data_IF_884489075837
#
_entry.id   IF_884489075837
#
_cell.length_a   1.000
_cell.length_b   1.000
_cell.length_c   1.000
_cell.angle_alpha   90.00
_cell.angle_beta   90.00
_cell.angle_gamma   90.00
#
_symmetry.space_group_name_H-M   'P 1'
#
loop_
_entity.id
_entity.type
_entity.pdbx_description
1 polymer ?
#
# COMPACT_ATOMS: atom_id res chain seq x y z
N UNK A 1 13.31 75.45 -17.80
CA UNK A 1 12.45 75.40 -18.65
C UNK A 1 11.26 74.57 -18.57
N UNK A 2 9.95 74.69 -17.94
CA UNK A 2 8.99 73.89 -17.86
C UNK A 2 7.98 74.08 -19.35
N UNK A 3 7.19 73.24 -19.66
CA UNK A 3 6.39 72.75 -19.35
C UNK A 3 5.95 71.34 -19.87
N UNK A 4 5.64 70.07 -19.54
CA UNK A 4 4.41 69.85 -19.53
C UNK A 4 3.51 68.84 -18.86
N UNK A 5 2.47 68.01 -18.73
CA UNK A 5 1.86 66.77 -18.61
C UNK A 5 1.86 65.99 -19.35
N UNK A 6 1.97 64.35 -19.21
CA UNK A 6 0.68 63.48 -19.53
C UNK A 6 0.98 62.63 -18.59
N UNK A 7 0.08 61.78 -17.79
CA UNK A 7 -0.11 60.88 -17.18
C UNK A 7 -1.03 60.11 -17.63
N UNK A 8 -0.68 58.16 -18.16
CA UNK A 8 -2.06 57.52 -18.74
C UNK A 8 -1.57 55.84 -18.79
N UNK A 9 -1.09 55.26 -17.84
CA UNK A 9 -1.41 53.61 -18.00
C UNK A 9 -1.63 52.98 -16.51
N UNK A 10 -2.50 53.08 -16.00
CA UNK A 10 -2.75 52.06 -14.86
C UNK A 10 -2.72 50.51 -15.21
N UNK A 11 -2.33 49.59 -14.64
CA UNK A 11 -2.87 48.45 -14.97
C UNK A 11 -1.95 47.39 -16.35
N UNK A 12 -0.81 46.60 -15.84
CA UNK A 12 -1.38 45.49 -16.36
C UNK A 12 0.03 44.41 -15.56
N UNK A 13 -0.43 43.68 -14.54
CA UNK A 13 0.49 42.77 -14.21
C UNK A 13 -0.31 41.69 -13.01
N UNK A 14 -0.75 41.21 -13.22
CA UNK A 14 -1.46 39.97 -12.54
C UNK A 14 -1.80 38.74 -13.38
N UNK A 15 -1.63 37.51 -12.81
CA UNK A 15 -1.46 36.68 -13.56
C UNK A 15 0.17 35.79 -14.14
N UNK A 16 0.64 34.83 -13.65
CA UNK A 16 0.16 33.52 -13.21
C UNK A 16 1.13 33.30 -12.43
N UNK A 17 0.67 32.69 -10.82
CA UNK A 17 1.72 31.80 -10.25
C UNK A 17 0.83 31.05 -9.73
N UNK A 18 0.41 29.62 -10.45
CA UNK A 18 -0.38 28.27 -10.31
C UNK A 18 -0.30 27.53 -11.14
N UNK A 19 1.20 26.72 -11.15
CA UNK A 19 1.58 25.84 -11.56
C UNK A 19 2.49 24.52 -11.02
N UNK A 20 3.44 25.06 -9.85
CA UNK A 20 4.05 24.23 -8.85
C UNK A 20 3.97 23.12 -8.10
N UNK A 21 2.90 22.66 -8.14
CA UNK A 21 2.09 21.17 -7.34
C UNK A 21 2.30 20.07 -8.34
N UNK A 22 2.13 20.06 -9.89
CA UNK A 22 2.65 18.65 -10.45
C UNK A 22 4.04 17.78 -10.53
N UNK A 23 4.47 18.83 -10.58
CA UNK A 23 6.68 17.88 -10.64
C UNK A 23 6.64 17.25 -9.28
N UNK A 24 6.07 17.31 -8.29
CA UNK A 24 6.59 16.52 -7.05
C UNK A 24 7.09 15.10 -7.72
N UNK A 25 6.17 14.55 -8.13
CA UNK A 25 5.25 12.73 -8.64
C UNK A 25 6.33 12.46 -9.60
N UNK A 26 6.45 13.29 -10.51
CA UNK A 26 7.28 13.09 -11.73
C UNK A 26 8.58 11.96 -11.27
N UNK A 27 9.68 12.97 -10.71
CA UNK A 27 10.96 12.63 -9.73
C UNK A 27 10.67 11.79 -8.63
N UNK A 28 9.39 11.15 -8.26
CA UNK A 28 9.79 10.01 -7.12
C UNK A 28 9.62 8.89 -7.67
N UNK A 29 9.13 8.59 -8.89
CA UNK A 29 9.05 7.31 -10.36
C UNK A 29 10.18 7.14 -11.07
N UNK A 30 10.73 8.36 -11.12
CA UNK A 30 11.91 8.57 -11.93
C UNK A 30 12.69 7.67 -10.34
N UNK A 31 12.59 8.35 -9.28
CA UNK A 31 13.76 7.56 -8.28
C UNK A 31 13.36 5.90 -8.24
N UNK A 32 12.44 5.67 -7.78
CA UNK A 32 12.08 4.19 -7.34
C UNK A 32 13.30 3.42 -8.87
N UNK A 33 12.48 3.99 -10.51
CA UNK A 33 12.94 2.81 -11.37
C UNK A 33 14.67 3.18 -10.92
N UNK A 34 15.10 4.26 -10.72
CA UNK A 34 16.73 4.26 -10.73
C UNK A 34 17.17 3.18 -9.68
N UNK A 35 16.62 3.45 -8.40
CA UNK A 35 16.83 2.37 -7.03
C UNK A 35 16.76 1.43 -7.55
N UNK A 36 15.97 0.65 -8.26
CA UNK A 36 15.38 -0.82 -8.62
C UNK A 36 16.55 -1.40 -9.79
N UNK A 37 16.93 -0.53 -10.38
CA UNK A 37 17.96 -0.77 -11.35
C UNK A 37 19.27 -1.27 -10.63
N UNK A 38 20.19 -0.05 -9.60
CA UNK A 38 20.76 -0.26 -9.02
C UNK A 38 20.51 -1.64 -8.08
N UNK A 39 19.87 -2.06 -8.03
CA UNK A 39 19.70 -3.07 -6.79
C UNK A 39 19.52 -4.24 -7.69
N UNK A 40 18.66 -4.21 -9.11
CA UNK A 40 19.32 -5.00 -10.12
C UNK A 40 20.57 -5.70 -10.31
N UNK A 41 21.09 -4.88 -10.70
CA UNK A 41 22.66 -5.09 -11.03
C UNK A 41 23.49 -5.15 -9.79
N UNK A 42 23.41 -4.71 -8.66
CA UNK A 42 23.85 -5.22 -7.96
C UNK A 42 24.12 -6.46 -7.18
N UNK A 43 22.71 -7.19 -7.07
CA UNK A 43 22.14 -8.75 -6.98
C UNK A 43 22.48 -9.92 -7.83
N UNK A 44 22.45 -9.27 -9.46
CA UNK A 44 22.67 -10.35 -10.28
C UNK A 44 23.96 -10.93 -10.29
N UNK A 45 24.92 -9.98 -9.67
CA UNK A 45 26.62 -10.42 -9.67
C UNK A 45 26.53 -11.05 -8.54
N UNK A 46 25.48 -11.40 -7.81
CA UNK A 46 25.59 -12.30 -6.31
C UNK A 46 26.63 -11.44 -5.21
N UNK A 47 27.34 -10.39 -5.76
CA UNK A 47 28.34 -9.86 -4.88
C UNK A 47 27.87 -9.10 -3.54
N UNK A 48 29.14 -8.75 -2.62
CA UNK A 48 28.95 -7.43 -1.82
C UNK A 48 27.87 -7.91 -0.84
N UNK A 49 26.47 -6.79 -0.71
CA UNK A 49 25.89 -7.05 0.17
C UNK A 49 24.91 -8.08 -0.57
N UNK A 50 24.83 -8.62 -1.65
CA UNK A 50 24.10 -9.64 -1.95
C UNK A 50 24.38 -11.02 -1.94
N UNK A 51 25.64 -11.33 -1.91
CA UNK A 51 26.39 -12.51 -1.09
C UNK A 51 25.57 -13.39 -0.46
N UNK A 52 25.16 -12.99 0.80
CA UNK A 52 24.39 -13.17 1.77
C UNK A 52 23.23 -14.16 1.50
N UNK A 53 22.47 -13.85 0.48
CA UNK A 53 20.92 -14.08 0.04
C UNK A 53 21.05 -15.13 -0.72
N UNK A 54 20.27 -16.61 -0.52
CA UNK A 54 19.97 -17.58 -1.61
C UNK A 54 19.77 -17.42 -2.30
N UNK A 55 19.62 -18.46 -3.76
CA UNK A 55 19.19 -18.48 -5.32
C UNK A 55 17.40 -17.89 -4.55
N UNK A 56 17.02 -18.78 -3.97
CA UNK A 56 15.40 -18.47 -3.82
C UNK A 56 14.87 -16.96 -3.52
N UNK A 57 15.59 -16.28 -2.47
CA UNK A 57 15.40 -14.95 -2.04
C UNK A 57 15.96 -14.16 -3.21
N UNK A 58 16.90 -14.46 -4.13
CA UNK A 58 17.41 -13.27 -4.82
C UNK A 58 16.23 -13.56 -6.29
N UNK A 59 15.77 -14.52 -6.88
CA UNK A 59 14.71 -14.98 -7.66
C UNK A 59 13.88 -14.41 -7.22
N UNK A 60 13.43 -14.19 -6.20
CA UNK A 60 12.01 -13.58 -4.99
C UNK A 60 11.74 -12.08 -5.31
N UNK A 61 13.24 -12.09 -5.06
CA UNK A 61 13.17 -10.20 -5.17
C UNK A 61 13.11 -9.63 -6.83
N UNK A 62 13.97 -10.34 -7.90
CA UNK A 62 13.53 -10.21 -9.42
C UNK A 62 12.47 -10.11 -9.29
N UNK A 63 11.82 -11.23 -9.28
CA UNK A 63 10.30 -11.16 -10.17
C UNK A 63 9.23 -10.30 -9.19
N UNK A 64 9.46 -9.64 -8.06
CA UNK A 64 9.31 -8.24 -7.52
C UNK A 64 9.70 -6.96 -8.09
N UNK A 65 11.05 -7.05 -8.72
CA UNK A 65 11.87 -5.77 -9.33
C UNK A 65 10.95 -5.59 -10.70
N UNK A 66 10.50 -6.98 -11.54
CA UNK A 66 10.03 -7.38 -12.73
C UNK A 66 8.70 -6.40 -12.88
N UNK A 67 8.25 -6.93 -11.51
CA UNK A 67 6.71 -6.21 -11.70
C UNK A 67 6.67 -5.01 -11.55
N UNK A 68 7.57 -4.41 -10.76
CA UNK A 68 7.45 -2.77 -10.14
C UNK A 68 7.88 -2.32 -12.01
N UNK A 69 9.03 -2.66 -12.97
CA UNK A 69 9.00 -2.34 -13.81
C UNK A 69 7.98 -2.14 -14.83
N UNK A 70 6.87 -3.41 -15.35
CA UNK A 70 6.13 -3.58 -15.88
C UNK A 70 4.69 -2.64 -15.30
N UNK A 71 4.92 -2.31 -14.04
CA UNK A 71 3.97 -1.32 -13.49
C UNK A 71 4.39 0.11 -14.07
N UNK A 72 5.98 0.08 -13.83
CA UNK A 72 5.88 1.36 -14.25
C UNK A 72 6.54 1.86 -15.40
N UNK A 73 5.86 0.79 -16.63
CA UNK A 73 6.25 0.98 -17.85
C UNK A 73 5.20 2.32 -18.92
N UNK A 74 5.61 3.20 -19.70
CA UNK A 74 4.64 4.69 -20.27
C UNK A 74 4.78 5.06 -18.85
N UNK A 75 4.73 5.09 -17.45
CA UNK A 75 4.12 5.54 -16.43
C UNK A 75 5.35 7.02 -16.40
N UNK A 76 4.48 7.83 -15.97
CA UNK A 76 5.56 9.52 -15.69
C UNK A 76 5.29 9.65 -13.92
N UNK A 77 3.62 9.33 -13.70
CA UNK A 77 2.83 10.20 -12.70
C UNK A 77 2.17 8.97 -11.89
N UNK A 78 2.58 9.11 -10.67
CA UNK A 78 1.48 7.44 -10.02
C UNK A 78 0.03 8.09 -9.85
N UNK A 79 -0.25 9.08 -10.38
CA UNK A 79 -1.91 9.65 -10.70
C UNK A 79 -2.43 8.66 -12.29
N UNK A 80 -1.46 8.50 -12.73
CA UNK A 80 -1.67 7.64 -13.99
C UNK A 80 -2.00 6.00 -13.41
N UNK A 81 -1.48 5.80 -12.23
CA UNK A 81 -1.76 4.16 -12.03
C UNK A 81 -3.21 4.37 -11.40
N UNK A 82 -3.93 3.01 -11.69
CA UNK A 82 -5.15 2.80 -11.29
C UNK A 82 -5.01 2.60 -9.53
N UNK A 83 -5.97 2.20 -8.77
CA UNK A 83 -6.27 2.40 -7.71
C UNK A 83 -5.72 0.95 -6.80
N UNK A 84 -5.80 -0.61 -7.78
CA UNK A 84 -5.36 -1.65 -7.93
C UNK A 84 -3.31 -1.58 -8.59
N UNK A 85 -3.42 -1.09 -9.39
CA UNK A 85 -2.21 -0.88 -9.88
C UNK A 85 -1.01 -0.32 -8.70
N UNK A 86 -1.55 0.89 -7.88
CA UNK A 86 -0.91 1.72 -6.97
C UNK A 86 -0.51 0.15 -5.79
N UNK A 87 -1.49 -0.21 -5.73
CA UNK A 87 -0.99 -1.28 -4.55
C UNK A 87 -0.45 -2.49 -4.45
N UNK A 88 -0.49 -2.67 -5.67
CA UNK A 88 0.39 -4.23 -6.16
C UNK A 88 2.02 -3.13 -6.66
N UNK A 89 2.07 -2.51 -7.05
CA UNK A 89 3.77 -1.49 -6.67
C UNK A 89 4.02 -1.39 -5.04
N UNK A 90 3.28 -0.84 -4.30
CA UNK A 90 3.39 -0.77 -3.39
C UNK A 90 3.67 -2.73 -2.77
N UNK A 91 2.86 -3.54 -3.09
CA UNK A 91 3.75 -4.61 -2.67
C UNK A 91 4.72 -5.47 -3.52
N UNK A 92 5.11 -5.14 -4.32
CA UNK A 92 6.23 -5.75 -5.15
C UNK A 92 7.46 -4.72 -4.50
N UNK A 93 7.21 -3.20 -4.19
CA UNK A 93 8.36 -2.53 -3.39
C UNK A 93 8.42 -3.23 -2.16
N UNK A 94 7.60 -3.50 -1.37
CA UNK A 94 7.31 -3.50 0.00
C UNK A 94 7.98 -5.67 0.23
N UNK A 95 8.08 -6.25 -0.95
CA UNK A 95 8.78 -7.37 -1.08
C UNK A 95 10.35 -7.30 -1.36
N UNK A 96 10.30 -6.37 -2.29
CA UNK A 96 11.55 -6.04 -2.27
C UNK A 96 12.64 -5.49 -0.99
N UNK A 97 11.72 -4.57 -0.41
CA UNK A 97 12.17 -4.51 1.07
C UNK A 97 12.66 -5.72 1.86
N UNK A 98 11.24 -6.65 1.96
CA UNK A 98 11.50 -7.61 2.77
C UNK A 98 12.65 -8.25 3.03
N UNK A 99 12.90 -8.95 1.39
CA UNK A 99 13.84 -9.77 1.29
C UNK A 99 15.06 -9.12 2.07
N UNK A 100 15.68 -7.45 1.11
CA UNK A 100 17.07 -6.94 1.37
C UNK A 100 16.94 -6.82 3.18
N UNK A 101 15.92 -6.69 3.83
CA UNK A 101 16.00 -6.40 5.06
C UNK A 101 15.70 -8.20 6.28
N UNK A 102 15.58 -8.92 5.45
CA UNK A 102 15.37 -10.25 5.73
C UNK A 102 14.62 -10.71 6.88
N UNK A 103 13.06 -10.03 6.17
CA UNK A 103 11.90 -9.19 7.62
C UNK A 103 11.27 -9.53 6.38
N UNK A 104 9.94 -10.94 6.63
CA UNK A 104 8.77 -10.83 6.24
C UNK A 104 8.13 -10.37 6.87
N UNK A 105 7.70 -10.87 8.19
CA UNK A 105 6.82 -10.26 9.06
C UNK A 105 5.88 -8.63 8.96
N UNK A 106 7.29 -7.88 8.92
CA UNK A 106 6.37 -6.38 9.12
C UNK A 106 6.89 -6.19 7.48
N UNK A 107 6.64 -6.97 6.87
CA UNK A 107 6.27 -6.72 5.24
C UNK A 107 4.81 -5.92 5.45
N UNK A 108 4.78 -4.98 4.47
CA UNK A 108 3.13 -4.09 4.19
C UNK A 108 2.32 -5.16 3.20
N UNK A 109 1.52 -5.91 3.09
CA UNK A 109 0.45 -6.08 1.98
C UNK A 109 -0.66 -5.14 2.00
N UNK A 110 -0.84 -4.33 1.25
CA UNK A 110 -2.28 -3.74 0.76
C UNK A 110 -2.28 -4.68 -0.42
N UNK A 111 -4.04 -4.77 0.12
CA UNK A 111 -5.23 -5.41 -0.95
C UNK A 111 -6.56 -4.59 -1.04
N UNK A 112 -7.25 -4.87 -2.26
CA UNK A 112 -8.56 -4.21 -2.23
C UNK A 112 -9.87 -5.17 -1.93
N UNK A 113 -10.71 -4.60 -0.79
CA UNK A 113 -11.99 -5.58 -0.08
C UNK A 113 -13.38 -4.67 -0.82
N UNK A 114 -14.09 -5.76 -0.95
CA UNK A 114 -15.32 -4.95 -1.51
C UNK A 114 -15.99 -5.17 0.17
N UNK A 115 -16.65 -3.50 0.35
CA UNK A 115 -17.09 -3.76 1.71
C UNK A 115 -18.61 -4.32 1.85
N UNK A 116 -19.14 -4.97 2.75
CA UNK A 116 -20.05 -5.87 2.22
C UNK A 116 -21.24 -5.00 2.61
N UNK A 117 -22.51 -5.66 1.75
CA UNK A 117 -23.66 -4.79 1.56
C UNK A 117 -23.44 -3.81 0.43
N UNK A 118 -22.53 -3.93 -0.25
CA UNK A 118 -22.15 -2.19 -0.85
C UNK A 118 -21.59 -2.59 -2.16
N UNK A 119 -21.14 -1.91 -3.25
CA UNK A 119 -20.93 -2.16 -4.57
C UNK A 119 -19.24 -1.34 -4.54
N UNK A 120 -18.74 -0.61 -3.31
CA UNK A 120 -17.65 0.04 -2.84
C UNK A 120 -16.59 -0.55 -2.84
N UNK A 121 -15.42 -0.29 -3.02
CA UNK A 121 -14.38 -0.96 -3.09
C UNK A 121 -13.23 -0.03 -2.05
N UNK A 122 -12.96 -0.51 -0.75
CA UNK A 122 -11.60 0.01 0.06
C UNK A 122 -10.14 -0.61 -0.16
N UNK A 123 -9.61 0.32 -0.25
CA UNK A 123 -7.95 -0.42 -0.40
C UNK A 123 -7.44 -0.47 1.51
N UNK A 124 -7.17 -2.05 2.11
CA UNK A 124 -6.68 -2.03 3.17
C UNK A 124 -4.98 -2.11 3.13
N UNK A 125 -4.60 -1.52 4.14
CA UNK A 125 -2.73 -2.02 4.26
C UNK A 125 -2.50 -2.35 5.56
N UNK A 126 -1.96 -3.89 5.58
CA UNK A 126 -1.09 -4.32 6.63
C UNK A 126 -0.28 -5.12 6.77
N UNK A 127 0.43 -5.26 8.09
CA UNK A 127 1.72 -6.14 8.06
C UNK A 127 1.22 -7.80 7.83
N UNK A 128 1.93 -8.64 6.79
CA UNK A 128 1.68 -9.72 7.08
C UNK A 128 1.38 -10.34 8.48
N UNK A 129 2.17 -10.09 9.67
CA UNK A 129 2.19 -10.10 11.18
C UNK A 129 0.74 -9.80 11.35
N UNK A 130 0.24 -8.53 11.26
CA UNK A 130 -0.99 -8.13 11.43
C UNK A 130 -1.84 -8.92 11.11
N UNK A 131 -1.98 -9.48 9.84
CA UNK A 131 -2.69 -10.45 8.98
C UNK A 131 -2.72 -11.65 9.39
N UNK A 132 -1.87 -12.34 9.53
CA UNK A 132 -1.42 -13.44 10.90
C UNK A 132 -2.42 -13.22 11.88
N UNK A 133 -2.20 -12.32 13.28
CA UNK A 133 -2.96 -12.46 14.25
C UNK A 133 -4.67 -11.69 13.82
N UNK A 134 -5.10 -11.35 13.28
CA UNK A 134 -6.93 -11.26 12.78
C UNK A 134 -7.25 -12.42 12.30
N UNK A 135 -6.41 -13.23 11.74
CA UNK A 135 -7.13 -14.22 10.81
C UNK A 135 -6.85 -15.24 11.89
N UNK A 136 -6.01 -15.36 12.72
CA UNK A 136 -5.65 -16.63 14.39
C UNK A 136 -6.53 -16.05 15.46
N UNK A 137 -7.16 -14.56 15.99
CA UNK A 137 -8.44 -14.43 16.75
C UNK A 137 -9.75 -14.65 16.09
N UNK A 138 -9.45 -14.69 14.27
CA UNK A 138 -10.93 -15.09 14.02
C UNK A 138 -11.35 -16.10 14.20
N UNK A 139 -10.33 -17.47 14.28
CA UNK A 139 -10.50 -18.74 14.91
C UNK A 139 -10.78 -18.95 16.12
N UNK A 140 -10.24 -18.38 16.63
CA UNK A 140 -10.74 -18.55 18.57
C UNK A 140 -11.61 -17.41 18.68
N UNK A 141 -12.41 -17.10 17.41
CA UNK A 141 -13.81 -16.92 17.79
C UNK A 141 -14.51 -17.30 17.25
N UNK A 142 -14.37 -18.58 16.98
CA UNK A 142 -15.46 -19.85 17.09
C UNK A 142 -16.37 -19.78 18.40
N UNK A 143 -17.06 -18.93 18.36
CA UNK A 143 -17.68 -18.90 19.21
C UNK A 143 -18.39 -19.85 20.37
N UNK A 144 -17.96 -20.17 21.28
CA UNK A 144 -18.10 -21.62 22.43
C UNK A 144 -19.69 -22.01 22.12
N UNK A 145 -20.51 -22.83 21.37
CA UNK A 145 -21.55 -23.65 21.53
C UNK A 145 -22.48 -22.83 22.77
N UNK A 146 -22.97 -21.63 22.70
CA UNK A 146 -23.87 -21.56 23.88
C UNK A 146 -25.20 -21.92 23.51
N UNK A 147 -26.01 -23.00 23.92
CA UNK A 147 -26.76 -23.59 24.14
C UNK A 147 -27.71 -22.86 24.84
N UNK A 148 -28.89 -21.88 24.29
CA UNK A 148 -30.06 -21.07 24.93
C UNK A 148 -31.36 -22.21 24.97
N UNK A 149 -31.73 -22.57 26.06
CA UNK A 149 -32.85 -22.94 26.20
C UNK A 149 -33.85 -22.75 27.12
N UNK A 150 -35.12 -23.07 27.19
CA UNK A 150 -36.63 -22.55 28.11
C UNK A 150 -36.27 -23.32 29.20
N UNK A 151 -36.15 -22.86 30.52
CA UNK A 151 -36.57 -23.72 30.90
C UNK A 151 -37.78 -23.18 31.53
N UNK A 152 -38.69 -24.52 31.90
CA UNK A 152 -40.09 -24.86 32.15
C UNK A 152 -39.92 -23.99 33.80
N UNK A 153 -40.79 -22.44 33.74
CA UNK A 153 -41.27 -22.48 35.07
C UNK A 153 -42.53 -21.35 35.34
N UNK A 154 -42.76 -20.65 36.40
CA UNK A 154 -43.63 -20.17 36.66
C UNK A 154 -43.69 -18.50 35.51
N UNK A 155 -42.55 -18.29 35.59
CA UNK A 155 -42.10 -17.25 34.39
C UNK A 155 -41.01 -17.78 33.26
N UNK A 156 -41.53 -17.90 32.03
CA UNK A 156 -40.84 -18.46 30.26
C UNK A 156 -39.29 -17.42 31.00
N UNK A 157 -38.30 -18.16 31.24
CA UNK A 157 -36.99 -17.87 31.17
C UNK A 157 -36.16 -18.43 30.22
N UNK A 158 -35.38 -17.33 29.35
CA UNK A 158 -34.30 -17.89 28.38
C UNK A 158 -33.18 -18.19 29.18
N UNK A 159 -32.47 -19.27 29.17
CA UNK A 159 -31.14 -19.35 29.39
C UNK A 159 -30.13 -19.96 28.93
N UNK A 160 -29.49 -18.73 28.60
CA UNK A 160 -28.26 -19.11 27.84
C UNK A 160 -26.83 -19.78 28.35
N UNK A 161 -26.33 -20.67 28.23
CA UNK A 161 -25.05 -21.03 28.83
C UNK A 161 -24.15 -21.74 27.97
N UNK A 162 -22.96 -22.35 28.65
CA UNK A 162 -21.79 -22.80 27.49
C UNK A 162 -22.09 -24.42 27.86
N UNK A 163 -21.65 -25.11 26.52
CA UNK A 163 -22.24 -26.69 27.17
C UNK A 163 -21.12 -27.03 27.87
N UNK A 164 -21.18 -27.99 29.06
CA UNK A 164 -20.38 -28.94 29.39
C UNK A 164 -20.28 -29.98 29.01
N UNK A 165 -19.17 -30.65 28.37
CA UNK A 165 -18.63 -31.79 28.42
C UNK A 165 -18.74 -33.00 29.21
#
# INVERSE_FOLDING_TARGET
MNIRNLALSLSLSVVVLAAATAQANVGKLGLIRQQQQDIREESERATGRYARFDRYELERMHRAQDRIFQLLDGVTELDQLNAADKAELLNALETVKAVITQNDEDRQVCWREKTLGSHRFQTHCATVRERAQVREGGKDWHGSPTICGQTPGPSMTITCGRVRE
#
